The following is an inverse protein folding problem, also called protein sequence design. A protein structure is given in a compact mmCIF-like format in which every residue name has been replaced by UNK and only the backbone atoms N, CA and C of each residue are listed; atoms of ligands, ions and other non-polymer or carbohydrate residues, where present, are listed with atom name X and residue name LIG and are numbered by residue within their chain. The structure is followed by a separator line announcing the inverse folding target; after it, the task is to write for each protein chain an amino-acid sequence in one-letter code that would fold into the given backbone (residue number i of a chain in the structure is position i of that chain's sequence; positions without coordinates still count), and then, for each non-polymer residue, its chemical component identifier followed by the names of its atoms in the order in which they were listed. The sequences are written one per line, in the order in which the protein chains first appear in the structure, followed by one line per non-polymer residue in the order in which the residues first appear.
data_IF_156694791524
#
_entry.id   IF_156694791524
#
_cell.length_a   1.000
_cell.length_b   1.000
_cell.length_c   1.000
_cell.angle_alpha   90.00
_cell.angle_beta   90.00
_cell.angle_gamma   90.00
#
_symmetry.space_group_name_H-M   'P 1'
#
loop_
_entity.id
_entity.type
_entity.pdbx_description
1 polymer ?
#
# COMPACT_ATOMS: atom_id res chain seq x y z
N UNK A 1 60.27 36.88 18.69
CA UNK A 1 59.71 35.63 18.33
C UNK A 1 58.55 35.26 18.25
N UNK A 2 57.79 36.18 17.58
CA UNK A 2 56.41 36.20 17.76
C UNK A 2 55.63 35.47 16.32
N UNK A 3 56.27 34.38 15.32
CA UNK A 3 55.28 34.38 13.87
C UNK A 3 55.26 33.00 14.15
N UNK A 4 55.53 31.93 14.84
CA UNK A 4 55.43 30.24 13.84
C UNK A 4 54.56 29.56 15.08
N UNK A 5 53.78 30.40 16.07
CA UNK A 5 52.43 29.54 16.62
C UNK A 5 50.89 30.77 15.87
N UNK A 6 50.94 31.81 15.57
CA UNK A 6 49.79 31.90 14.55
C UNK A 6 49.63 31.09 13.41
N UNK A 7 50.51 30.81 12.65
CA UNK A 7 50.40 29.88 11.20
C UNK A 7 49.43 28.62 11.97
N UNK A 8 49.69 27.88 13.00
CA UNK A 8 49.33 26.62 13.27
C UNK A 8 47.91 26.94 13.64
N UNK A 9 47.61 27.81 14.28
CA UNK A 9 45.81 27.97 14.89
C UNK A 9 45.42 28.04 13.52
N UNK A 10 45.93 28.64 12.05
CA UNK A 10 45.10 28.86 11.53
C UNK A 10 44.31 27.74 10.31
N UNK A 11 45.33 26.87 10.17
CA UNK A 11 45.30 25.57 9.87
C UNK A 11 43.92 24.47 10.60
N UNK A 12 43.77 24.66 11.46
CA UNK A 12 42.67 24.03 12.68
C UNK A 12 41.57 24.23 12.61
N UNK A 13 41.11 25.56 11.40
CA UNK A 13 39.73 26.00 11.96
C UNK A 13 38.94 25.58 10.30
N UNK A 14 39.34 24.50 9.85
CA UNK A 14 38.23 23.81 9.13
C UNK A 14 37.33 23.31 9.44
N UNK A 15 36.70 23.48 10.81
CA UNK A 15 35.12 22.25 11.13
C UNK A 15 34.32 22.94 10.52
N UNK A 16 34.41 21.50 9.34
CA UNK A 16 32.87 21.69 8.44
C UNK A 16 31.68 21.02 9.14
N UNK A 17 30.87 22.39 9.21
CA UNK A 17 29.82 22.25 10.09
C UNK A 17 28.64 21.67 9.14
N UNK A 18 28.81 20.38 8.93
CA UNK A 18 27.58 19.50 8.63
C UNK A 18 26.51 19.93 9.00
N UNK A 19 25.35 20.26 8.20
CA UNK A 19 24.13 20.82 8.25
C UNK A 19 23.23 20.26 9.25
N UNK A 20 23.33 20.03 10.47
CA UNK A 20 22.43 19.36 11.50
C UNK A 20 20.92 18.61 10.77
N UNK A 21 20.84 17.13 10.90
CA UNK A 21 19.14 16.87 9.53
C UNK A 21 18.44 17.13 10.19
N UNK A 22 17.64 18.27 8.76
CA UNK A 22 16.41 18.71 9.19
C UNK A 22 15.73 17.23 9.78
N UNK A 23 14.35 17.80 10.35
CA UNK A 23 13.41 16.75 10.90
C UNK A 23 13.09 16.19 9.82
N UNK A 24 12.76 14.88 9.82
CA UNK A 24 12.24 14.29 8.85
C UNK A 24 10.68 14.40 8.94
N UNK A 25 10.29 14.93 7.55
CA UNK A 25 8.69 15.57 7.61
C UNK A 25 8.17 13.70 7.48
N UNK A 26 6.73 13.97 7.65
CA UNK A 26 5.54 12.84 7.53
C UNK A 26 5.45 12.12 5.62
N UNK A 27 5.85 12.85 5.00
CA UNK A 27 5.77 12.97 3.08
C UNK A 27 7.09 11.74 2.97
N UNK A 28 8.53 12.86 3.82
CA UNK A 28 9.78 12.14 3.44
C UNK A 28 10.13 10.74 3.90
N UNK A 29 9.57 10.44 5.19
CA UNK A 29 9.69 9.12 5.82
C UNK A 29 8.74 7.92 5.00
N UNK A 30 7.45 8.63 4.56
CA UNK A 30 6.83 7.46 3.88
C UNK A 30 7.44 7.39 2.36
N UNK A 31 8.04 8.27 1.92
CA UNK A 31 9.29 7.90 0.60
C UNK A 31 10.04 7.54 0.58
N UNK A 32 10.93 7.66 1.83
CA UNK A 32 12.18 6.78 2.33
C UNK A 32 11.75 5.17 2.40
N UNK A 33 10.13 4.92 2.78
CA UNK A 33 9.90 3.96 3.89
C UNK A 33 9.72 2.97 2.49
N UNK A 34 8.98 3.44 1.12
CA UNK A 34 8.61 2.71 0.06
C UNK A 34 9.85 2.34 -0.88
N UNK A 35 11.32 3.41 -0.43
CA UNK A 35 12.57 3.25 -0.97
C UNK A 35 13.17 2.46 -0.59
N UNK A 36 12.99 2.01 0.70
CA UNK A 36 13.84 1.05 1.05
C UNK A 36 13.27 -0.48 1.29
N UNK A 37 11.86 -0.78 1.11
CA UNK A 37 10.94 -1.24 0.93
C UNK A 37 11.59 -1.90 -0.79
N UNK A 38 11.70 -1.57 -1.77
CA UNK A 38 12.04 -1.05 -3.24
C UNK A 38 13.63 -1.81 -3.27
N UNK A 39 14.36 -1.46 -2.43
CA UNK A 39 15.86 -1.99 -1.99
C UNK A 39 15.78 -3.08 -2.36
N UNK A 40 14.87 -4.35 -1.82
CA UNK A 40 14.97 -5.85 -1.15
C UNK A 40 14.84 -6.21 -2.48
N UNK A 41 15.89 -7.30 -2.82
CA UNK A 41 16.66 -7.93 -3.89
C UNK A 41 15.22 -8.99 -4.54
N UNK A 42 14.51 -9.40 -3.54
CA UNK A 42 13.72 -10.23 -4.01
C UNK A 42 12.16 -10.02 -4.76
N UNK A 43 12.19 -8.62 -4.87
CA UNK A 43 11.08 -7.81 -5.59
C UNK A 43 11.43 -8.11 -7.32
N UNK A 44 9.88 -8.18 -8.31
CA UNK A 44 10.06 -8.41 -9.63
C UNK A 44 10.10 -6.86 -10.32
N UNK A 45 9.21 -6.38 -9.09
CA UNK A 45 8.63 -4.81 -9.45
C UNK A 45 9.05 -3.89 -8.64
N UNK A 46 8.97 -2.55 -8.61
CA UNK A 46 8.96 -1.77 -7.53
C UNK A 46 7.82 -0.74 -7.49
N UNK A 47 7.52 -1.08 -6.29
CA UNK A 47 6.27 -0.32 -5.64
C UNK A 47 6.07 1.20 -5.28
N UNK A 48 4.89 1.80 -5.67
CA UNK A 48 4.70 3.37 -5.31
C UNK A 48 3.57 3.22 -4.71
N UNK A 49 3.85 4.42 -3.28
CA UNK A 49 2.62 4.82 -3.04
C UNK A 49 1.28 4.97 -3.31
N UNK A 50 0.19 4.08 -2.55
CA UNK A 50 -1.03 4.06 -3.18
C UNK A 50 -2.12 5.37 -2.31
N UNK A 51 -1.56 5.26 -0.86
CA UNK A 51 -2.66 5.88 0.11
C UNK A 51 -2.09 5.87 1.20
N UNK A 52 -2.26 6.48 1.99
CA UNK A 52 -1.52 6.68 3.95
C UNK A 52 -2.62 6.60 4.44
N UNK A 53 -3.01 6.54 5.78
CA UNK A 53 -3.86 6.98 6.87
C UNK A 53 -2.62 7.05 8.47
N UNK A 54 -3.13 8.23 8.40
CA UNK A 54 -3.39 9.74 8.22
C UNK A 54 -2.89 10.31 6.55
N UNK A 55 -3.84 11.12 6.12
CA UNK A 55 -3.37 11.41 4.48
C UNK A 55 -2.46 12.53 5.09
N UNK A 56 -1.13 12.72 3.85
CA UNK A 56 -0.05 13.42 4.39
C UNK A 56 -0.13 14.95 4.21
N UNK A 57 -0.54 15.33 5.22
CA UNK A 57 -0.68 16.81 5.52
C UNK A 57 0.44 17.61 5.91
N UNK A 58 0.42 18.90 5.69
CA UNK A 58 1.73 20.30 6.21
C UNK A 58 1.98 20.32 7.90
N UNK A 59 0.79 19.88 8.13
CA UNK A 59 0.32 19.95 10.05
C UNK A 59 1.04 18.73 10.94
N UNK A 60 0.69 17.76 10.05
CA UNK A 60 1.53 16.30 11.21
C UNK A 60 2.55 16.18 10.75
N UNK A 61 3.41 16.11 12.15
CA UNK A 61 4.66 15.66 12.55
C UNK A 61 4.65 14.48 12.62
N UNK A 62 5.42 13.60 11.98
CA UNK A 62 6.23 12.39 12.30
C UNK A 62 6.55 11.89 13.58
N UNK A 63 7.15 13.07 14.38
CA UNK A 63 7.08 13.06 16.15
C UNK A 63 5.66 12.56 16.97
N UNK A 64 4.46 12.95 16.64
CA UNK A 64 3.36 13.06 16.86
C UNK A 64 2.38 11.32 16.53
N UNK A 65 2.96 11.10 15.47
CA UNK A 65 2.59 9.55 14.56
C UNK A 65 3.21 8.22 15.33
N UNK A 66 2.79 7.66 16.55
CA UNK A 66 3.74 6.26 17.21
C UNK A 66 3.50 5.42 16.15
N UNK A 67 2.16 5.08 14.80
CA UNK A 67 2.26 4.13 13.81
C UNK A 67 1.38 4.70 12.47
N UNK A 68 2.16 4.89 11.76
CA UNK A 68 1.60 4.99 10.16
C UNK A 68 0.89 3.47 9.82
N UNK A 69 -0.17 4.22 8.57
CA UNK A 69 -0.55 2.79 8.02
C UNK A 69 -0.41 3.58 6.57
N UNK A 70 -0.31 2.81 5.74
CA UNK A 70 -0.17 2.95 4.20
C UNK A 70 -0.57 1.55 3.24
N UNK A 71 -0.55 2.23 2.23
CA UNK A 71 -0.97 0.84 1.03
C UNK A 71 0.30 1.62 -0.15
N UNK A 72 0.61 0.48 -0.69
CA UNK A 72 1.41 0.86 -1.82
C UNK A 72 1.18 -0.57 -2.85
N UNK A 73 1.46 0.56 -4.36
CA UNK A 73 0.45 -1.12 -5.32
C UNK A 73 2.54 -1.18 -5.71
N UNK A 74 2.17 -2.13 -6.74
CA UNK A 74 3.20 -3.07 -7.75
C UNK A 74 2.93 -1.89 -9.33
N UNK A 75 4.03 -1.54 -9.77
CA UNK A 75 4.28 -0.94 -10.82
C UNK A 75 4.56 -2.04 -11.94
N UNK A 76 5.13 -0.98 -12.93
CA UNK A 76 5.64 -2.11 -14.44
C UNK A 76 6.70 -1.47 -14.48
N UNK A 77 7.36 -1.14 -13.46
CA UNK A 77 9.25 -0.63 -13.99
C UNK A 77 9.92 -1.64 -13.12
N UNK A 78 10.63 -1.94 -13.62
CA UNK A 78 11.73 -2.98 -12.80
C UNK A 78 12.38 -2.39 -11.73
N UNK A 79 13.18 -3.42 -10.74
CA UNK A 79 13.32 -3.26 -9.29
C UNK A 79 14.74 -2.53 -9.54
N UNK A 80 15.57 -1.09 -9.11
CA UNK A 80 16.79 -0.60 -9.76
C UNK A 80 16.44 0.28 -10.84
N UNK A 81 15.22 0.47 -11.58
CA UNK A 81 15.26 1.83 -12.70
C UNK A 81 15.60 2.98 -12.00
N UNK A 82 17.06 3.59 -12.45
CA UNK A 82 16.89 4.72 -11.46
C UNK A 82 16.23 5.58 -11.77
N UNK A 83 14.80 5.05 -12.13
CA UNK A 83 13.71 6.36 -12.39
C UNK A 83 12.81 5.98 -10.88
N UNK A 84 12.62 7.28 -10.85
CA UNK A 84 11.58 7.67 -9.59
C UNK A 84 10.28 6.45 -9.38
N UNK A 85 10.03 6.17 -8.29
CA UNK A 85 9.04 5.22 -8.38
C UNK A 85 7.58 5.99 -8.69
N UNK A 86 7.35 7.22 -8.21
CA UNK A 86 6.57 7.83 -8.36
C UNK A 86 5.85 8.43 -9.76
N UNK A 87 7.33 8.14 -10.76
CA UNK A 87 7.41 8.11 -12.36
C UNK A 87 6.36 6.93 -13.23
N UNK A 88 6.22 5.82 -12.21
CA UNK A 88 6.45 4.65 -12.61
C UNK A 88 4.75 4.11 -12.78
N UNK A 89 3.88 4.14 -14.05
CA UNK A 89 2.87 3.98 -13.97
C UNK A 89 2.42 2.49 -12.99
N UNK A 90 1.30 2.19 -12.23
CA UNK A 90 1.04 1.47 -11.90
C UNK A 90 0.19 0.49 -12.45
N UNK A 91 0.80 -1.27 -12.79
CA UNK A 91 0.71 -2.52 -12.92
C UNK A 91 -0.87 -2.40 -13.59
N UNK A 92 -1.67 -2.76 -14.26
CA UNK A 92 -2.76 -2.78 -14.82
C UNK A 92 -3.34 -3.91 -14.84
N UNK A 93 -3.72 -4.52 -14.55
CA UNK A 93 -4.25 -5.94 -14.90
C UNK A 93 -4.30 -6.28 -16.14
N UNK A 94 -3.85 -7.11 -16.68
CA UNK A 94 -3.02 -7.15 -18.12
C UNK A 94 -4.07 -8.16 -18.47
N UNK A 95 -4.53 -8.25 -19.97
CA UNK A 95 -6.04 -8.92 -20.75
C UNK A 95 -5.95 -10.55 -20.34
N UNK A 96 -5.03 -11.10 -19.35
CA UNK A 96 -4.68 -12.65 -19.10
C UNK A 96 -5.38 -12.84 -18.20
N UNK A 97 -6.43 -12.46 -17.74
CA UNK A 97 -7.06 -13.14 -16.71
C UNK A 97 -6.96 -14.13 -15.31
N UNK A 98 -5.50 -13.45 -14.78
CA UNK A 98 -4.94 -14.20 -13.39
C UNK A 98 -3.66 -13.58 -12.75
N UNK A 99 -3.37 -12.32 -13.43
CA UNK A 99 -2.11 -11.39 -12.35
C UNK A 99 -3.53 -10.29 -11.69
N UNK A 100 -3.57 -10.39 -10.89
CA UNK A 100 -4.46 -9.40 -9.82
C UNK A 100 -3.39 -8.71 -9.46
N UNK A 101 -3.83 -6.93 -9.47
CA UNK A 101 -2.50 -5.76 -8.60
C UNK A 101 -2.70 -6.50 -7.24
N UNK A 102 -1.38 -6.40 -7.23
CA UNK A 102 -0.64 -6.33 -5.67
C UNK A 102 -0.29 -5.23 -4.81
N UNK A 103 -1.54 -5.11 -4.03
CA UNK A 103 -1.63 -3.78 -3.33
C UNK A 103 -0.88 -5.00 -2.28
N UNK A 104 -0.08 -3.45 -1.47
CA UNK A 104 0.64 -4.57 -0.42
C UNK A 104 -0.10 -3.33 1.24
N UNK A 105 -0.34 -3.65 1.89
CA UNK A 105 -0.88 -3.03 3.49
C UNK A 105 0.36 -2.74 4.42
N UNK A 106 1.27 -1.65 4.29
CA UNK A 106 2.42 -1.83 5.15
C UNK A 106 2.19 -1.09 6.41
N UNK A 107 2.43 -0.87 7.24
CA UNK A 107 2.15 -0.64 8.86
C UNK A 107 4.19 -0.32 9.36
N UNK A 108 3.87 1.49 9.55
CA UNK A 108 6.07 1.41 9.83
C UNK A 108 5.03 2.03 11.13
N UNK A 109 5.94 1.22 12.08
CA UNK A 109 6.40 1.68 13.87
C UNK A 109 7.46 2.96 13.88
N UNK A 110 6.82 4.35 14.27
CA UNK A 110 8.39 5.26 14.38
C UNK A 110 8.64 4.91 15.99
N UNK A 111 10.53 5.11 15.48
CA UNK A 111 10.97 4.96 16.81
C UNK A 111 12.29 6.22 16.48
N UNK A 112 11.96 7.16 17.53
CA UNK A 112 13.17 7.87 17.84
C UNK A 112 14.38 7.58 18.71
N UNK A 113 15.46 6.74 17.82
CA UNK A 113 16.52 6.45 18.10
C UNK A 113 17.48 8.01 18.45
N UNK A 114 17.52 8.88 19.92
CA UNK A 114 18.00 9.38 19.83
C UNK A 114 17.92 10.88 18.52
N UNK A 115 16.63 10.95 18.66
CA UNK A 115 16.18 12.51 18.41
C UNK A 115 16.46 12.01 16.26
N UNK A 116 16.67 10.71 15.84
CA UNK A 116 16.82 10.26 14.66
C UNK A 116 15.35 9.28 14.96
N UNK A 117 14.76 9.21 13.62
CA UNK A 117 13.26 8.43 13.40
C UNK A 117 13.14 7.50 12.38
N UNK A 118 13.53 6.20 12.83
CA UNK A 118 13.42 5.43 12.58
C UNK A 118 12.14 4.23 12.49
N UNK A 119 11.83 3.96 10.81
CA UNK A 119 10.37 3.51 10.66
C UNK A 119 10.85 1.91 10.53
N UNK A 120 10.07 1.00 11.34
CA UNK A 120 10.10 -0.38 11.45
C UNK A 120 9.11 -0.99 10.55
N UNK A 121 9.05 -1.18 9.48
CA UNK A 121 8.28 -1.76 8.45
C UNK A 121 7.53 -3.03 8.28
N UNK A 122 6.80 -3.13 8.15
CA UNK A 122 5.74 -4.56 8.39
C UNK A 122 4.48 -4.22 7.37
N UNK A 123 4.92 -5.08 6.07
CA UNK A 123 4.47 -5.15 5.42
C UNK A 123 3.36 -6.64 4.54
N UNK A 124 2.09 -6.49 4.57
CA UNK A 124 1.59 -7.61 4.07
C UNK A 124 0.61 -7.85 3.00
N UNK A 125 0.10 -8.65 2.24
CA UNK A 125 0.09 -8.81 0.63
C UNK A 125 -1.94 -8.93 1.26
N UNK A 126 -2.59 -7.92 0.90
CA UNK A 126 -3.74 -7.26 1.14
C UNK A 126 -4.56 -7.88 -0.02
N UNK A 127 -4.28 -9.42 -0.68
CA UNK A 127 -4.85 -9.75 -1.94
C UNK A 127 -6.31 -10.20 -1.49
N UNK A 128 -7.28 -9.70 -1.52
CA UNK A 128 -8.48 -10.17 -1.37
C UNK A 128 -8.53 -11.94 -1.18
N UNK A 129 -8.91 -12.41 0.10
CA UNK A 129 -9.07 -13.73 0.31
C UNK A 129 -10.24 -13.65 -0.43
N UNK A 130 -10.31 -15.04 -1.90
CA UNK A 130 -11.53 -15.47 -2.22
C UNK A 130 -11.78 -16.59 -1.18
N UNK A 131 -12.81 -15.88 -0.92
CA UNK A 131 -13.63 -16.70 0.38
C UNK A 131 -13.88 -17.87 -0.83
N UNK A 132 -13.40 -18.79 0.15
CA UNK A 132 -13.58 -20.13 -1.00
C UNK A 132 -14.54 -20.76 -0.05
N UNK A 133 -15.66 -20.37 -0.81
CA UNK A 133 -17.19 -21.08 -0.86
C UNK A 133 -16.60 -23.00 -1.27
N UNK A 134 -16.48 -23.58 -0.53
CA UNK A 134 -17.05 -24.69 -0.88
C UNK A 134 -17.78 -25.20 -1.83
N UNK A 135 -18.29 -25.21 -3.25
CA UNK A 135 -19.54 -25.61 -3.58
C UNK A 135 -19.31 -27.07 -3.63
N UNK A 136 -20.10 -27.20 -1.96
CA UNK A 136 -20.30 -28.84 -1.90
C UNK A 136 -21.19 -29.24 -3.13
N UNK A 137 -21.02 -31.04 -2.92
CA UNK A 137 -21.25 -31.38 -4.37
C UNK A 137 -22.25 -31.76 -4.73
N UNK A 138 -23.33 -30.70 -4.01
CA UNK A 138 -24.97 -30.04 -4.01
C UNK A 138 -25.20 -29.87 -5.60
N UNK A 139 -24.51 -29.82 -6.19
CA UNK A 139 -24.60 -29.07 -8.04
C UNK A 139 -24.76 -30.52 -8.80
N UNK A 140 -24.42 -31.35 -8.32
CA UNK A 140 -24.89 -32.67 -9.19
C UNK A 140 -26.53 -33.56 -8.85
N UNK A 141 -26.64 -32.93 -7.29
CA UNK A 141 -28.12 -33.68 -6.80
C UNK A 141 -28.86 -32.96 -7.44
N UNK A 142 -29.25 -31.30 -7.99
CA UNK A 142 -29.60 -30.43 -8.09
C UNK A 142 -30.16 -30.99 -10.22
N UNK A 143 -28.99 -31.75 -10.76
CA UNK A 143 -29.10 -31.86 -11.92
C UNK A 143 -29.77 -33.23 -12.35
N UNK A 144 -30.15 -34.27 -10.89
CA UNK A 144 -30.90 -35.40 -11.39
C UNK A 144 -32.40 -34.95 -11.29
N UNK A 145 -32.72 -33.61 -10.64
CA UNK A 145 -34.06 -33.05 -10.39
C UNK A 145 -34.79 -32.56 -11.13
N UNK A 146 -33.82 -31.58 -12.07
CA UNK A 146 -34.52 -31.16 -13.50
C UNK A 146 -34.79 -31.92 -14.28
N UNK A 147 -34.98 -33.24 -14.20
CA UNK A 147 -35.94 -34.21 -15.35
C UNK A 147 -37.32 -34.60 -14.48
N UNK A 148 -37.80 -34.21 -13.46
CA UNK A 148 -38.86 -34.23 -13.30
C UNK A 148 -39.28 -32.78 -13.55
N UNK A 149 -40.86 -32.25 -14.58
CA UNK A 149 -41.64 -31.43 -14.95
C UNK A 149 -42.66 -31.89 -14.03
N UNK A 150 -43.15 -31.34 -13.13
CA UNK A 150 -44.50 -31.33 -12.20
C UNK A 150 -45.14 -30.10 -12.97
N UNK A 151 -46.30 -30.52 -13.28
CA UNK A 151 -47.02 -29.66 -14.31
C UNK A 151 -48.10 -29.67 -12.89
N UNK A 152 -47.86 -28.20 -12.59
CA UNK A 152 -48.74 -27.60 -11.81
C UNK A 152 -49.72 -26.71 -12.03
N UNK A 153 -50.72 -26.93 -13.04
CA UNK A 153 -52.48 -26.25 -12.84
C UNK A 153 -52.57 -25.59 -11.73
N UNK A 154 -52.40 -24.30 -11.85
CA UNK A 154 -53.02 -23.23 -11.24
C UNK A 154 -54.03 -22.69 -11.67
N UNK A 155 -55.43 -23.51 -10.57
CA UNK A 155 -56.81 -22.62 -11.11
C UNK A 155 -56.72 -21.12 -10.52
N UNK A 156 -56.91 -20.36 -10.98
CA UNK A 156 -57.03 -18.55 -10.86
C UNK A 156 -58.36 -18.05 -11.08
N UNK A 157 -59.06 -18.40 -10.02
CA UNK A 157 -60.32 -17.72 -9.94
C UNK A 157 -60.42 -16.41 -9.57
N UNK A 158 -60.28 -15.46 -10.45
CA UNK A 158 -60.96 -13.78 -10.09
C UNK A 158 -61.75 -13.26 -9.72
N UNK A 159 -62.35 -13.11 -8.51
CA UNK A 159 -63.42 -11.95 -7.91
C UNK A 159 -63.23 -10.38 -8.67
N UNK A 160 -63.67 -10.43 -9.31
CA UNK A 160 -63.61 -8.55 -9.78
C UNK A 160 -64.96 -7.72 -8.84
N UNK A 161 -65.45 -6.75 -8.42
CA UNK A 161 -65.91 -5.80 -7.44
C UNK A 161 -65.58 -4.88 -8.78
N UNK A 162 -67.05 -4.08 -9.27
CA UNK A 162 -67.01 -2.82 -9.99
C UNK A 162 -67.31 -1.88 -9.26
N UNK A 163 -66.53 -1.04 -8.55
CA UNK A 163 -67.22 0.60 -8.30
C UNK A 163 -67.86 1.53 -9.53
N UNK A 164 -69.21 1.70 -9.81
CA UNK A 164 -69.49 2.82 -10.47
C UNK A 164 -69.15 3.93 -9.19
N UNK A 165 -68.57 5.36 -9.80
CA UNK A 165 -68.79 6.65 -9.21
C UNK A 165 -69.97 6.93 -9.66
#
# INVERSE_FOLDING_TARGET
MLGSWALVLAVLGGVCALPAPAPLTYTQALSQAVDSYNQQPELKNTYRLLSSNPEPSTDIDLSTLQRVNFSMMETECAPNSHLNPDDCDFKENGARRRRRRVIKECSGVVQFLQDTPELDLSCTDASSNPVLVQRGRFGRFLRRIRRIRPRINFNVQARGSISLG
#
